data_IF_101219739232
#
_entry.id   IF_101219739232
#
_cell.length_a   1.000
_cell.length_b   1.000
_cell.length_c   1.000
_cell.angle_alpha   90.00
_cell.angle_beta   90.00
_cell.angle_gamma   90.00
#
_symmetry.space_group_name_H-M   'P 1'
#
loop_
_entity.id
_entity.type
_entity.pdbx_description
1 polymer ?
#
# COMPACT_ATOMS: atom_id res chain seq x y z
N UNK A 1 -18.15 -28.75 73.81
CA UNK A 1 -17.35 -29.16 72.47
C UNK A 1 -18.73 -28.92 71.58
N UNK A 2 -19.40 -29.15 70.60
CA UNK A 2 -20.57 -28.99 69.69
C UNK A 2 -20.09 -27.88 69.27
N UNK A 3 -20.48 -26.96 70.03
CA UNK A 3 -20.58 -25.31 69.38
C UNK A 3 -18.79 -25.06 69.35
N UNK A 4 -17.53 -25.64 69.87
CA UNK A 4 -16.68 -25.01 69.38
C UNK A 4 -16.19 -25.67 67.93
N UNK A 5 -16.60 -26.91 67.90
CA UNK A 5 -16.46 -27.95 66.60
C UNK A 5 -17.17 -27.05 65.40
N UNK A 6 -18.22 -26.55 65.94
CA UNK A 6 -19.07 -25.62 64.42
C UNK A 6 -18.45 -24.20 64.56
N UNK A 7 -17.99 -23.48 65.28
CA UNK A 7 -17.26 -22.22 65.20
C UNK A 7 -15.89 -22.37 64.30
N UNK A 8 -15.42 -23.64 64.56
CA UNK A 8 -13.93 -24.32 63.69
C UNK A 8 -14.51 -24.17 62.30
N UNK A 9 -15.33 -24.73 62.28
CA UNK A 9 -15.83 -25.03 60.57
C UNK A 9 -16.83 -24.12 60.12
N UNK A 10 -17.62 -23.19 60.57
CA UNK A 10 -17.43 -21.79 60.08
C UNK A 10 -16.18 -20.79 59.85
N UNK A 11 -14.96 -20.85 60.81
CA UNK A 11 -13.82 -20.35 60.48
C UNK A 11 -12.86 -20.79 59.24
N UNK A 12 -12.98 -21.92 59.32
CA UNK A 12 -12.37 -22.83 58.32
C UNK A 12 -13.17 -22.62 56.84
N UNK A 13 -14.85 -22.35 56.58
CA UNK A 13 -14.87 -22.54 55.74
C UNK A 13 -15.03 -20.90 54.96
N UNK A 14 -14.92 -19.75 55.94
CA UNK A 14 -14.70 -18.76 55.69
C UNK A 14 -13.40 -18.63 55.33
N UNK A 15 -12.51 -18.94 56.03
CA UNK A 15 -11.00 -18.61 55.32
C UNK A 15 -10.58 -19.57 53.64
N UNK A 16 -11.76 -20.35 53.47
CA UNK A 16 -11.60 -20.87 52.51
C UNK A 16 -12.35 -20.22 51.16
N UNK A 17 -13.28 -19.66 51.53
CA UNK A 17 -13.89 -18.49 50.96
C UNK A 17 -12.78 -17.24 50.46
N UNK A 18 -12.55 -16.54 51.21
CA UNK A 18 -11.86 -15.31 50.93
C UNK A 18 -10.38 -15.97 50.23
N UNK A 19 -9.50 -17.32 50.48
CA UNK A 19 -8.66 -17.52 49.72
C UNK A 19 -9.26 -17.84 47.94
N UNK A 20 -10.41 -18.51 48.08
CA UNK A 20 -10.64 -18.60 46.32
C UNK A 20 -11.44 -17.26 46.21
N UNK A 21 -12.09 -16.18 46.84
CA UNK A 21 -12.07 -15.11 45.96
C UNK A 21 -11.07 -14.42 45.34
N UNK A 22 -9.60 -14.02 46.88
CA UNK A 22 -8.46 -13.67 46.58
C UNK A 22 -8.06 -14.16 45.23
N UNK A 23 -7.58 -15.67 44.92
CA UNK A 23 -7.66 -16.50 43.91
C UNK A 23 -8.16 -16.06 42.79
N UNK A 24 -9.24 -15.99 42.53
CA UNK A 24 -10.00 -15.64 41.32
C UNK A 24 -9.79 -14.21 41.14
N UNK A 25 -10.01 -13.34 42.12
CA UNK A 25 -9.90 -11.85 41.79
C UNK A 25 -8.51 -11.74 41.01
N UNK A 26 -7.44 -12.74 41.24
CA UNK A 26 -5.60 -12.71 41.24
C UNK A 26 -5.37 -12.79 39.33
N UNK A 27 -6.61 -14.44 39.59
CA UNK A 27 -6.34 -14.78 38.08
C UNK A 27 -7.41 -14.07 36.95
N UNK A 28 -8.63 -13.25 37.08
CA UNK A 28 -9.14 -12.59 36.63
C UNK A 28 -8.50 -10.99 36.25
N UNK A 29 -8.06 -10.36 37.15
CA UNK A 29 -6.62 -9.40 36.42
C UNK A 29 -5.86 -9.75 35.71
N UNK A 30 -5.18 -11.22 35.89
CA UNK A 30 -3.89 -11.60 35.00
C UNK A 30 -4.66 -12.15 33.48
N UNK A 31 -6.04 -12.63 33.29
CA UNK A 31 -6.72 -13.05 32.07
C UNK A 31 -7.23 -11.37 31.54
N UNK A 32 -7.49 -10.27 32.14
CA UNK A 32 -7.38 -8.97 31.50
C UNK A 32 -6.34 -8.54 30.84
N UNK A 33 -5.40 -8.70 31.81
CA UNK A 33 -4.22 -7.61 31.34
C UNK A 33 -3.63 -9.11 29.90
N UNK A 34 -3.76 -9.98 30.18
CA UNK A 34 -3.18 -10.88 28.98
C UNK A 34 -4.50 -10.36 27.67
N UNK A 35 -5.86 -10.50 27.25
CA UNK A 35 -6.38 -9.79 26.81
C UNK A 35 -6.02 -8.55 26.55
N UNK A 36 -5.98 -7.99 27.01
CA UNK A 36 -5.00 -6.25 26.82
C UNK A 36 -4.23 -6.35 25.51
N UNK A 37 -3.08 -7.34 26.32
CA UNK A 37 -1.50 -7.57 25.29
C UNK A 37 -2.02 -8.16 24.27
N UNK A 38 -3.25 -9.09 24.17
CA UNK A 38 -3.31 -9.53 22.52
C UNK A 38 -4.08 -8.80 21.51
N UNK A 39 -5.24 -7.89 22.54
CA UNK A 39 -5.82 -6.60 21.49
C UNK A 39 -4.59 -5.84 21.47
N UNK A 40 -3.79 -5.82 21.88
CA UNK A 40 -2.78 -4.87 21.57
C UNK A 40 -2.01 -5.03 20.62
N UNK A 41 -1.64 -6.48 20.25
CA UNK A 41 -0.93 -6.86 19.69
C UNK A 41 -1.53 -6.88 17.83
N UNK A 42 -2.56 -7.40 18.02
CA UNK A 42 -3.78 -7.41 17.12
C UNK A 42 -3.88 -6.84 16.47
N UNK A 43 -3.85 -5.35 16.80
CA UNK A 43 -3.77 -3.87 16.54
C UNK A 43 -2.39 -3.61 15.59
N UNK A 44 -1.87 -3.89 16.68
CA UNK A 44 -0.44 -3.49 15.28
C UNK A 44 -0.34 -4.68 14.50
N UNK A 45 -0.47 -5.13 13.97
CA UNK A 45 -0.64 -6.52 13.01
C UNK A 45 -1.55 -5.72 11.94
N UNK A 46 -2.56 -5.51 12.26
CA UNK A 46 -4.27 -4.29 11.59
C UNK A 46 -3.52 -3.58 11.21
N UNK A 47 -2.99 -2.61 11.67
CA UNK A 47 -2.45 -1.37 11.42
C UNK A 47 -1.02 -0.86 10.62
N UNK A 48 -0.51 -2.13 10.80
CA UNK A 48 0.45 -3.00 9.43
C UNK A 48 0.31 -3.00 8.47
N UNK A 49 -0.58 -3.92 8.36
CA UNK A 49 -1.63 -4.40 7.06
C UNK A 49 -2.47 -3.11 6.68
N UNK A 50 -2.68 -2.38 7.06
CA UNK A 50 -3.95 -0.95 6.62
C UNK A 50 -2.76 -0.10 6.21
N UNK A 51 -1.69 0.30 6.89
CA UNK A 51 -0.86 1.28 6.44
C UNK A 51 0.22 0.38 4.69
N UNK A 52 0.41 -0.76 5.00
CA UNK A 52 0.51 -1.22 3.66
C UNK A 52 -0.65 -1.05 2.40
N UNK A 53 -2.07 -1.45 2.47
CA UNK A 53 -2.73 -1.44 2.15
C UNK A 53 -3.20 0.21 1.24
N UNK A 54 -2.94 1.50 2.13
CA UNK A 54 -2.70 2.16 2.44
C UNK A 54 -1.59 2.95 0.82
N UNK A 55 -0.43 2.52 1.25
CA UNK A 55 0.52 3.00 0.57
C UNK A 55 0.35 2.48 -0.60
N UNK A 56 0.06 1.28 -0.83
CA UNK A 56 -0.14 0.46 -2.44
C UNK A 56 -1.21 1.18 -3.23
N UNK A 57 -2.67 1.72 -2.07
CA UNK A 57 -3.74 2.41 -2.99
C UNK A 57 -3.04 3.82 -3.49
N UNK A 58 -2.52 4.39 -2.71
CA UNK A 58 -1.65 5.67 -2.86
C UNK A 58 -1.22 5.77 -4.33
N UNK A 59 0.15 4.69 -3.88
CA UNK A 59 0.54 4.15 -5.68
C UNK A 59 -0.01 3.76 -6.91
N UNK A 60 -0.87 3.25 -6.64
CA UNK A 60 -2.05 3.05 -7.72
C UNK A 60 -2.96 4.39 -8.11
N UNK A 61 -3.44 5.15 -7.34
CA UNK A 61 -4.21 6.37 -7.73
C UNK A 61 -3.26 7.01 -8.24
N UNK A 62 -1.54 7.39 -7.45
CA UNK A 62 -0.42 8.15 -8.66
C UNK A 62 -0.23 7.65 -9.79
N UNK A 63 -0.44 5.96 -10.27
CA UNK A 63 0.01 5.70 -11.33
C UNK A 63 -1.54 5.67 -12.37
N UNK A 64 -2.08 5.90 -12.11
CA UNK A 64 -3.68 6.17 -12.77
C UNK A 64 -4.18 7.63 -12.93
N UNK A 65 -3.57 8.46 -11.89
CA UNK A 65 -2.98 10.30 -12.18
C UNK A 65 -2.38 10.48 -13.51
N UNK A 66 -0.82 9.94 -13.17
CA UNK A 66 -0.09 10.36 -14.74
C UNK A 66 -0.36 9.39 -15.22
N UNK A 67 -0.82 8.38 -15.83
CA UNK A 67 -1.51 7.83 -17.18
C UNK A 67 -2.07 8.37 -17.45
N UNK A 68 -3.48 8.96 -16.87
CA UNK A 68 -4.50 9.90 -17.64
C UNK A 68 -3.84 11.15 -17.97
N UNK A 69 -3.29 11.50 -17.01
CA UNK A 69 -2.76 13.04 -17.48
C UNK A 69 -1.81 13.17 -18.71
N UNK A 70 -0.99 11.95 -18.60
CA UNK A 70 -0.07 12.16 -20.06
C UNK A 70 -1.13 11.58 -21.56
N UNK A 71 -2.10 10.92 -21.30
CA UNK A 71 -3.13 10.56 -22.27
C UNK A 71 -3.87 11.98 -22.54
N UNK A 72 -4.04 12.71 -21.70
CA UNK A 72 -5.01 13.86 -21.62
C UNK A 72 -3.78 14.85 -22.36
N UNK A 73 -2.64 14.74 -22.30
CA UNK A 73 -1.67 15.89 -22.76
C UNK A 73 -1.65 15.21 -24.52
N UNK A 74 -1.57 13.75 -24.49
CA UNK A 74 -1.29 13.63 -25.51
C UNK A 74 -2.53 14.08 -26.74
N UNK A 75 -3.80 13.67 -25.50
CA UNK A 75 -5.24 14.35 -26.71
C UNK A 75 -4.87 15.61 -27.22
N UNK A 76 -4.54 16.50 -26.02
CA UNK A 76 -4.39 17.81 -26.67
C UNK A 76 -3.52 18.12 -27.46
N UNK A 77 -2.48 17.33 -27.27
CA UNK A 77 -1.27 17.61 -28.92
C UNK A 77 -1.66 17.21 -30.16
N UNK A 78 -2.50 15.85 -30.11
CA UNK A 78 -3.41 15.70 -31.27
C UNK A 78 -4.23 16.70 -32.04
N UNK A 79 -4.97 16.98 -30.79
CA UNK A 79 -6.30 18.23 -31.21
C UNK A 79 -5.05 19.50 -31.68
N UNK A 80 -4.25 19.87 -31.21
CA UNK A 80 -3.67 20.76 -31.75
C UNK A 80 -2.45 20.89 -33.21
N UNK A 81 -2.24 19.72 -33.20
CA UNK A 81 -1.68 19.39 -34.50
C UNK A 81 -2.19 19.66 -35.58
N UNK A 82 -3.33 18.60 -35.40
CA UNK A 82 -4.78 18.16 -36.28
C UNK A 82 -5.33 19.73 -36.95
N UNK A 83 -5.72 20.59 -35.81
CA UNK A 83 -6.13 21.53 -36.01
C UNK A 83 -5.00 22.80 -36.67
N UNK A 84 -3.88 22.74 -36.56
CA UNK A 84 -2.82 23.57 -37.37
C UNK A 84 -1.76 22.64 -38.44
N UNK A 85 -2.21 21.54 -38.79
CA UNK A 85 -2.01 20.86 -40.22
C UNK A 85 -3.50 21.34 -40.79
N UNK A 86 -4.52 20.89 -40.29
CA UNK A 86 -5.66 21.45 -41.11
C UNK A 86 -6.05 22.62 -41.81
N UNK A 87 -5.33 23.53 -40.78
CA UNK A 87 -5.72 25.34 -41.50
C UNK A 87 -4.87 25.12 -42.57
N UNK A 88 -3.27 24.66 -42.65
CA UNK A 88 -2.27 24.83 -43.53
C UNK A 88 -2.92 23.96 -44.98
N UNK A 89 -3.48 22.83 -44.81
CA UNK A 89 -3.75 21.97 -45.59
C UNK A 89 -5.53 22.68 -46.11
N UNK A 90 -6.30 23.92 -45.41
CA UNK A 90 -7.26 24.41 -46.13
C UNK A 90 -6.95 25.90 -46.97
N UNK A 91 -5.98 26.49 -45.88
CA UNK A 91 -5.65 27.81 -46.63
C UNK A 91 -4.00 28.39 -47.06
N UNK A 92 -3.26 27.29 -47.33
CA UNK A 92 -2.24 27.00 -48.07
C UNK A 92 -2.85 27.26 -49.94
N UNK A 93 -2.59 27.96 -50.53
CA UNK A 93 -2.44 28.31 -51.99
C UNK A 93 -1.75 27.46 -52.71
N UNK A 94 -0.17 27.01 -52.40
CA UNK A 94 0.92 26.77 -52.98
C UNK A 94 0.67 25.23 -52.53
N UNK A 95 0.71 24.19 -53.70
CA UNK A 95 0.47 22.65 -53.62
C UNK A 95 2.23 21.82 -53.44
N UNK A 96 3.13 23.28 -53.36
CA UNK A 96 4.23 22.07 -53.28
C UNK A 96 4.14 22.28 -51.54
N UNK A 97 4.08 23.58 -50.59
CA UNK A 97 3.63 23.90 -49.40
C UNK A 97 3.03 23.21 -48.53
N UNK A 98 1.61 22.42 -49.10
CA UNK A 98 0.57 21.67 -48.69
C UNK A 98 1.64 20.30 -48.71
N UNK A 99 2.47 19.75 -49.93
CA UNK A 99 2.60 18.50 -49.93
C UNK A 99 4.01 18.55 -48.95
N UNK A 100 4.68 19.75 -48.43
CA UNK A 100 5.65 19.72 -47.70
C UNK A 100 5.29 20.01 -45.91
N UNK A 101 3.88 20.48 -46.00
CA UNK A 101 3.32 20.45 -44.51
C UNK A 101 2.61 18.57 -44.41
N UNK A 102 2.31 18.29 -45.43
CA UNK A 102 1.76 16.54 -44.97
C UNK A 102 2.92 16.45 -44.46
N UNK A 103 4.14 16.03 -45.25
CA UNK A 103 5.41 15.26 -44.52
C UNK A 103 6.11 15.80 -43.55
N UNK A 104 5.48 16.88 -43.32
CA UNK A 104 6.03 17.41 -41.75
C UNK A 104 5.48 16.84 -40.28
N UNK A 105 3.90 17.04 -41.23
CA UNK A 105 3.07 16.16 -40.11
C UNK A 105 3.30 14.31 -40.13
N UNK A 106 3.89 13.95 -41.29
CA UNK A 106 4.12 12.13 -40.80
C UNK A 106 4.98 12.20 -40.08
N UNK A 107 5.94 13.21 -40.09
CA UNK A 107 7.13 13.15 -39.50
C UNK A 107 6.54 13.66 -37.66
N UNK A 108 6.31 14.40 -37.68
CA UNK A 108 6.14 14.98 -36.13
C UNK A 108 4.86 14.08 -35.33
N UNK A 109 3.79 13.44 -36.27
CA UNK A 109 3.47 12.09 -35.97
C UNK A 109 3.96 10.99 -35.62
N UNK A 110 4.62 10.76 -36.46
CA UNK A 110 5.81 9.27 -36.15
C UNK A 110 6.68 9.67 -34.64
N UNK A 111 7.28 11.32 -34.89
CA UNK A 111 7.61 11.55 -33.67
C UNK A 111 7.03 11.25 -32.46
N UNK A 112 5.70 12.27 -32.23
CA UNK A 112 5.02 11.96 -30.87
C UNK A 112 4.71 10.58 -30.62
N UNK A 113 3.90 9.54 -31.61
CA UNK A 113 4.13 8.21 -30.85
C UNK A 113 5.19 7.51 -30.54
N UNK A 114 6.52 8.29 -31.04
CA UNK A 114 7.79 6.93 -30.32
C UNK A 114 7.73 7.55 -28.96
N UNK A 115 7.36 9.41 -28.69
CA UNK A 115 7.61 9.75 -27.64
C UNK A 115 6.44 9.44 -26.31
N UNK A 116 5.05 9.19 -26.78
CA UNK A 116 4.10 8.65 -25.95
C UNK A 116 4.47 7.36 -25.48
N UNK A 117 4.71 6.46 -26.47
CA UNK A 117 4.81 5.59 -26.30
C UNK A 117 6.37 4.95 -25.38
N UNK A 118 7.39 5.85 -25.90
CA UNK A 118 8.49 5.78 -24.44
C UNK A 118 7.93 6.49 -23.30
N UNK A 119 6.91 7.24 -22.89
CA UNK A 119 6.67 7.48 -21.98
C UNK A 119 5.78 6.74 -20.75
N UNK A 120 4.65 5.87 -21.68
CA UNK A 120 3.85 4.81 -20.84
C UNK A 120 5.14 3.63 -20.98
N UNK A 121 5.95 3.15 -21.50
CA UNK A 121 6.74 2.34 -21.03
C UNK A 121 7.50 2.64 -19.70
N UNK A 122 8.08 3.66 -19.96
CA UNK A 122 9.05 4.50 -18.12
C UNK A 122 8.08 4.29 -17.34
N UNK A 123 6.69 4.64 -17.34
CA UNK A 123 5.67 4.48 -16.35
C UNK A 123 5.76 3.15 -15.72
N UNK A 124 5.21 2.60 -16.55
CA UNK A 124 5.35 1.19 -16.13
C UNK A 124 6.45 0.65 -15.95
N UNK A 125 7.93 0.59 -16.57
CA UNK A 125 8.80 0.40 -15.99
C UNK A 125 9.67 1.03 -14.49
N UNK A 126 8.75 1.94 -14.51
CA UNK A 126 9.35 2.96 -12.98
C UNK A 126 8.62 1.98 -11.85
N UNK A 127 7.33 1.83 -12.34
CA UNK A 127 6.79 0.45 -11.43
C UNK A 127 7.13 -0.25 -10.90
N UNK A 128 7.47 -1.19 -11.98
CA UNK A 128 8.05 -2.44 -11.76
C UNK A 128 9.95 -2.82 -10.69
N UNK A 129 9.77 -1.61 -10.89
CA UNK A 129 11.51 -1.27 -10.34
C UNK A 129 10.74 -1.08 -8.88
N UNK A 130 9.99 0.33 -8.71
CA UNK A 130 9.58 0.04 -7.76
C UNK A 130 9.08 -1.39 -6.60
N UNK A 131 8.32 -2.26 -7.32
CA UNK A 131 7.86 -3.54 -7.15
C UNK A 131 9.10 -3.91 -6.19
N UNK A 132 9.95 -4.43 -7.35
CA UNK A 132 11.25 -5.42 -7.28
C UNK A 132 12.05 -4.64 -5.94
N UNK A 133 12.24 -3.25 -5.66
CA UNK A 133 13.23 -2.95 -4.60
C UNK A 133 12.04 -3.32 -2.98
N UNK A 134 10.85 -2.80 -3.30
CA UNK A 134 9.68 -3.24 -2.25
C UNK A 134 9.90 -4.88 -2.04
N UNK A 135 10.21 -6.02 -2.93
CA UNK A 135 10.39 -7.31 -2.79
C UNK A 135 11.58 -7.47 -2.35
N UNK A 136 12.66 -6.97 -2.62
CA UNK A 136 14.29 -7.39 -2.42
C UNK A 136 14.35 -6.52 -1.09
N UNK A 137 13.81 -5.68 -0.32
CA UNK A 137 13.96 -4.98 1.02
C UNK A 137 13.08 -6.50 1.93
N UNK A 138 12.32 -6.90 1.14
CA UNK A 138 11.53 -7.60 2.22
C UNK A 138 12.12 -9.18 2.25
N UNK A 139 12.86 -9.63 1.11
CA UNK A 139 13.73 -10.35 1.14
C UNK A 139 14.88 -10.81 2.13
N UNK A 140 15.14 -9.06 2.17
CA UNK A 140 16.47 -8.91 3.00
C UNK A 140 16.41 -8.83 4.57
N UNK A 141 14.61 -8.76 5.19
CA UNK A 141 13.96 -8.67 6.00
C UNK A 141 14.14 -9.78 6.76
N UNK A 142 13.71 -10.70 6.25
CA UNK A 142 13.54 -12.46 6.15
C UNK A 142 14.81 -12.91 6.44
N UNK A 143 15.77 -13.05 5.59
CA UNK A 143 16.85 -13.30 5.92
C UNK A 143 18.09 -12.90 7.24
N UNK A 144 17.75 -11.83 7.34
CA UNK A 144 18.34 -11.27 8.68
C UNK A 144 17.78 -11.81 9.64
N UNK A 145 16.43 -12.03 9.75
CA UNK A 145 15.35 -13.16 10.55
C UNK A 145 16.07 -13.91 11.10
N UNK A 146 15.89 -14.29 9.84
CA UNK A 146 16.57 -16.05 10.09
C UNK A 146 17.95 -16.36 10.47
N UNK A 147 18.57 -15.74 10.35
CA UNK A 147 20.37 -15.72 10.59
C UNK A 147 20.19 -15.49 12.04
N UNK A 148 19.29 -14.22 12.66
CA UNK A 148 19.22 -13.84 14.15
C UNK A 148 19.25 -15.25 14.92
N UNK A 149 17.89 -16.16 14.45
CA UNK A 149 17.58 -17.14 14.99
C UNK A 149 18.64 -17.71 15.04
N UNK A 150 19.65 -18.37 14.11
CA UNK A 150 20.52 -19.60 14.07
C UNK A 150 21.60 -18.94 15.38
N UNK A 151 21.84 -17.66 15.57
CA UNK A 151 23.38 -17.15 16.11
C UNK A 151 22.29 -17.68 17.69
N UNK A 152 21.20 -17.83 17.94
CA UNK A 152 20.50 -18.05 19.53
C UNK A 152 19.85 -19.32 19.84
N UNK A 153 20.37 -20.14 18.72
CA UNK A 153 20.38 -22.18 19.44
C UNK A 153 22.18 -22.38 19.25
#
# INVERSE_FOLDING_TARGET
>A
MLTSVCLLLVAASCTLLVKTIRHYHAANRRVIALRSRALVQQSEIQKKRLDLLETRNRSKVLEDTVSNGAAAVEKMHRTLTNATFGLIDRFSSDDKFRESARKARETHDQTSDKIYSALHTTNKAAHLLADMLLTKRTENRIRRSHSRRRDQG
#
